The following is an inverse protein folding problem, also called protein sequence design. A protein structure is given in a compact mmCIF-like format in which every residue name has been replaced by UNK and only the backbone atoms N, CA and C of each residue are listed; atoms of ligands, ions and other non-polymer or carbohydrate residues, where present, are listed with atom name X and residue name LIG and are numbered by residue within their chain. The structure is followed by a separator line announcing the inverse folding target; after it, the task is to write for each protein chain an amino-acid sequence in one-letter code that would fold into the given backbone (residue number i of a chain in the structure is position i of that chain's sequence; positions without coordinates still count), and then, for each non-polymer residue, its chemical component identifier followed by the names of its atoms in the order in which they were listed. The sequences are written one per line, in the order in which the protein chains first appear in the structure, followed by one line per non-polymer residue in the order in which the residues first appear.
data_IF_525861510209
#
_entry.id   IF_525861510209
#
_cell.length_a   1.000
_cell.length_b   1.000
_cell.length_c   1.000
_cell.angle_alpha   90.00
_cell.angle_beta   90.00
_cell.angle_gamma   90.00
#
_symmetry.space_group_name_H-M   'P 1'
#
loop_
_entity.id
_entity.type
_entity.pdbx_description
1 polymer ?
#
# COMPACT_ATOMS: atom_id res chain seq x y z
N UNK A 1 -20.70 1.21 20.88
CA UNK A 1 -20.19 2.44 19.79
C UNK A 1 -18.85 3.26 20.07
N UNK A 2 -17.95 2.47 21.11
CA UNK A 2 -16.80 2.96 21.36
C UNK A 2 -15.89 1.67 20.82
N UNK A 3 -16.37 0.45 20.78
CA UNK A 3 -15.23 -0.50 20.29
C UNK A 3 -15.00 -0.31 18.78
N UNK A 4 -15.97 0.03 17.77
CA UNK A 4 -15.80 -0.10 16.26
C UNK A 4 -15.14 1.09 15.95
N UNK A 5 -14.83 2.05 16.65
CA UNK A 5 -14.11 3.31 16.42
C UNK A 5 -12.73 2.97 16.33
N UNK A 6 -12.11 2.17 17.29
CA UNK A 6 -10.95 1.77 17.73
C UNK A 6 -10.37 0.62 16.51
N UNK A 7 -11.05 0.01 16.16
CA UNK A 7 -10.98 -0.71 14.73
C UNK A 7 -10.66 -0.19 13.38
N UNK A 8 -11.52 1.26 13.33
CA UNK A 8 -10.73 1.52 12.31
C UNK A 8 -9.85 2.23 12.28
N UNK A 9 -9.62 3.14 13.24
CA UNK A 9 -8.57 3.85 12.93
C UNK A 9 -7.07 2.94 13.49
N UNK A 10 -7.43 1.87 13.95
CA UNK A 10 -6.14 0.61 13.94
C UNK A 10 -5.98 0.34 12.26
N UNK A 11 -7.31 -0.30 11.69
CA UNK A 11 -7.00 -0.55 10.36
C UNK A 11 -6.53 0.44 9.67
N UNK A 12 -6.56 1.54 9.53
CA UNK A 12 -6.05 2.75 8.89
C UNK A 12 -4.49 3.17 9.08
N UNK A 13 -3.72 2.78 10.38
CA UNK A 13 -2.65 3.17 10.73
C UNK A 13 -2.30 1.91 9.94
N UNK A 14 -2.74 0.73 10.06
CA UNK A 14 -2.08 -0.74 9.19
C UNK A 14 -1.84 -0.50 8.19
N UNK A 15 -2.83 0.39 7.22
CA UNK A 15 -2.94 0.67 6.09
C UNK A 15 -1.87 1.47 5.61
N UNK A 16 -1.76 2.65 6.73
CA UNK A 16 -0.43 3.56 6.51
C UNK A 16 0.84 3.29 6.56
N UNK A 17 1.22 2.84 7.53
CA UNK A 17 2.51 1.79 8.00
C UNK A 17 2.94 0.94 6.76
N UNK A 18 2.29 -0.48 6.15
CA UNK A 18 2.31 -1.11 5.29
C UNK A 18 2.59 -0.68 4.13
N UNK A 19 1.34 0.02 3.93
CA UNK A 19 1.93 1.41 2.16
C UNK A 19 3.06 1.94 2.04
N UNK A 20 3.43 2.84 3.61
CA UNK A 20 4.96 3.45 3.91
C UNK A 20 6.13 2.80 3.95
N UNK A 21 5.82 0.92 4.35
CA UNK A 21 7.05 0.05 3.93
C UNK A 21 7.09 -0.25 2.85
N UNK A 22 6.02 -0.43 1.90
CA UNK A 22 6.20 -0.89 0.51
C UNK A 22 6.50 0.87 -0.51
N UNK A 23 6.14 1.67 -0.25
CA UNK A 23 6.60 3.13 -0.67
C UNK A 23 8.36 2.97 -0.63
N UNK A 24 9.06 2.77 0.53
CA UNK A 24 10.07 3.03 1.16
C UNK A 24 10.76 1.69 -0.46
N UNK A 25 10.61 0.66 0.00
CA UNK A 25 11.35 -0.46 -0.89
C UNK A 25 11.29 -0.11 -2.66
N UNK A 26 10.29 0.41 -2.50
CA UNK A 26 9.87 1.31 -4.53
C UNK A 26 10.98 1.61 -4.83
N UNK A 27 10.99 3.08 -3.58
CA UNK A 27 12.06 3.83 -3.61
C UNK A 27 13.68 3.80 -3.87
N UNK A 28 13.88 3.09 -3.01
CA UNK A 28 15.04 2.48 -2.90
C UNK A 28 15.32 1.63 -4.02
N UNK A 29 14.22 0.90 -4.62
CA UNK A 29 14.52 -0.39 -6.02
C UNK A 29 14.96 0.82 -6.87
N UNK A 30 14.94 2.34 -7.08
CA UNK A 30 14.68 3.23 -8.30
C UNK A 30 16.28 3.86 -8.59
N UNK A 31 17.09 3.52 -6.93
CA UNK A 31 18.51 3.62 -7.12
C UNK A 31 19.26 2.21 -7.81
N UNK A 32 19.05 1.45 -8.06
CA UNK A 32 19.47 0.41 -8.31
C UNK A 32 18.77 0.58 -10.09
N UNK A 33 18.08 0.90 -10.24
CA UNK A 33 17.48 1.27 -12.16
C UNK A 33 18.78 0.97 -12.98
N UNK A 34 19.57 2.59 -12.59
CA UNK A 34 20.66 2.91 -13.53
C UNK A 34 21.93 2.20 -13.42
N UNK A 35 22.15 1.49 -11.99
CA UNK A 35 23.40 0.59 -12.19
C UNK A 35 23.17 -0.89 -12.75
N UNK A 36 21.47 -0.97 -13.15
CA UNK A 36 20.89 -1.83 -13.88
C UNK A 36 21.27 -3.23 -12.83
N UNK A 37 21.16 -3.00 -11.54
CA UNK A 37 21.06 -4.02 -10.87
C UNK A 37 19.68 -5.11 -10.81
N UNK A 38 19.65 -5.96 -11.65
CA UNK A 38 18.08 -6.21 -12.13
C UNK A 38 17.97 -6.84 -10.60
N UNK A 39 18.91 -8.03 -9.98
CA UNK A 39 18.27 -8.94 -8.78
C UNK A 39 18.06 -8.10 -7.58
N UNK A 40 18.60 -7.12 -7.23
CA UNK A 40 18.58 -6.25 -6.35
C UNK A 40 17.00 -5.60 -6.59
N UNK A 41 16.82 -4.89 -7.51
CA UNK A 41 15.22 -4.51 -8.12
C UNK A 41 14.05 -5.52 -7.61
N UNK A 42 14.44 -6.42 -8.39
CA UNK A 42 13.74 -7.80 -8.18
C UNK A 42 13.09 -8.31 -6.65
N UNK A 43 14.06 -8.17 -5.73
CA UNK A 43 14.22 -8.37 -4.35
C UNK A 43 13.40 -6.93 -3.74
N UNK A 44 13.68 -5.84 -3.96
CA UNK A 44 12.95 -4.88 -3.42
C UNK A 44 11.41 -4.65 -4.06
N UNK A 45 11.16 -4.84 -5.00
CA UNK A 45 10.04 -5.08 -5.68
C UNK A 45 8.72 -6.11 -5.28
N UNK A 46 9.67 -7.04 -4.68
CA UNK A 46 9.23 -8.19 -3.99
C UNK A 46 8.80 -7.93 -2.70
N UNK A 47 9.40 -7.28 -1.89
CA UNK A 47 9.12 -7.00 -0.90
C UNK A 47 8.09 -5.61 -0.33
N UNK A 48 8.54 -4.62 -1.54
CA UNK A 48 7.51 -4.37 -2.08
C UNK A 48 6.05 -4.96 -1.73
N UNK A 49 5.93 -5.95 -2.89
CA UNK A 49 4.36 -5.88 -2.84
C UNK A 49 3.95 -7.29 -1.86
N UNK A 50 5.34 -7.84 -1.20
CA UNK A 50 4.23 -8.10 0.28
C UNK A 50 3.69 -7.29 1.50
N UNK A 51 4.66 -6.03 1.29
CA UNK A 51 3.65 -4.93 2.55
C UNK A 51 2.54 -4.36 1.49
N UNK A 52 2.40 -3.97 0.20
CA UNK A 52 0.94 -3.77 -0.34
C UNK A 52 -0.11 -4.72 0.04
N UNK A 53 0.49 -6.35 -0.28
CA UNK A 53 -0.85 -7.11 -0.17
C UNK A 53 -1.31 -7.04 1.49
N UNK A 54 -0.14 -7.11 2.40
CA UNK A 54 -1.29 -6.43 3.80
C UNK A 54 -1.84 -4.99 3.59
N UNK A 55 -1.56 -4.29 3.04
CA UNK A 55 -2.73 -3.27 2.95
C UNK A 55 -3.59 -3.58 2.51
N UNK A 56 -3.88 -4.01 1.26
CA UNK A 56 -4.87 -4.77 0.28
C UNK A 56 -5.80 -4.73 0.84
N UNK A 57 -5.18 -6.29 1.89
CA UNK A 57 -6.29 -7.52 2.61
C UNK A 57 -7.39 -6.19 3.48
N UNK A 58 -6.57 -5.37 3.91
CA UNK A 58 -7.32 -4.37 5.23
C UNK A 58 -8.26 -3.46 4.66
N UNK A 59 -7.99 -2.75 2.89
CA UNK A 59 -8.82 -1.82 2.08
C UNK A 59 -10.16 -3.08 1.49
N UNK A 60 -9.45 -4.30 1.58
CA UNK A 60 -10.44 -5.43 0.81
C UNK A 60 -11.69 -5.42 1.72
N UNK A 61 -11.14 -5.70 3.20
CA UNK A 61 -12.39 -5.79 4.35
C UNK A 61 -13.27 -4.25 4.60
N UNK A 62 -12.43 -3.21 4.53
CA UNK A 62 -13.17 -2.12 4.33
C UNK A 62 -14.25 -1.87 3.15
N UNK A 63 -14.11 -2.28 2.27
CA UNK A 63 -15.16 -2.14 1.01
C UNK A 63 -15.94 -3.32 0.88
N UNK A 64 -16.07 -4.80 1.42
CA UNK A 64 -16.64 -5.64 1.93
C UNK A 64 -17.73 -5.31 2.71
N UNK A 65 -17.06 -4.62 3.90
CA UNK A 65 -17.97 -4.08 5.11
C UNK A 65 -19.16 -3.04 4.52
N UNK A 66 -18.84 -2.21 3.71
CA UNK A 66 -19.52 -1.20 2.79
C UNK A 66 -20.58 -1.91 2.33
N UNK A 67 -20.20 -3.02 1.46
CA UNK A 67 -20.95 -3.66 0.52
C UNK A 67 -22.02 -4.62 1.03
N UNK A 68 -21.30 -4.57 2.18
CA UNK A 68 -22.76 -5.78 3.21
C UNK A 68 -23.45 -4.72 4.02
N UNK A 69 -23.22 -3.50 3.89
CA UNK A 69 -24.14 -2.50 4.44
C UNK A 69 -24.23 -2.23 6.04
N UNK A 70 -22.46 -2.56 6.29
CA UNK A 70 -21.87 -1.75 7.44
C UNK A 70 -21.71 -0.64 6.99
N UNK A 71 -22.09 1.13 7.66
CA UNK A 71 -21.65 2.18 7.09
C UNK A 71 -20.05 2.08 7.83
N UNK A 72 -19.57 2.42 6.72
CA UNK A 72 -17.98 2.60 6.97
C UNK A 72 -17.89 4.45 7.21
N UNK A 73 -17.22 4.90 8.55
CA UNK A 73 -17.40 6.37 9.15
C UNK A 73 -15.94 6.58 8.05
N UNK A 74 -16.35 7.54 7.55
CA UNK A 74 -15.33 8.41 6.47
C UNK A 74 -14.74 9.63 7.43
N UNK A 75 -13.36 9.49 7.10
CA UNK A 75 -12.65 10.42 8.20
C UNK A 75 -11.27 10.91 7.84
N UNK A 76 -11.16 11.95 7.63
CA UNK A 76 -9.69 12.07 6.49
C UNK A 76 -8.20 11.41 7.29
N UNK A 77 -8.54 10.63 8.01
CA UNK A 77 -7.33 9.61 8.24
C UNK A 77 -7.71 8.35 7.54
N UNK A 78 -9.25 7.80 7.26
CA UNK A 78 -9.32 7.23 5.86
C UNK A 78 -9.19 7.32 5.01
N UNK A 79 -9.38 8.60 4.49
CA UNK A 79 -9.21 8.76 3.07
C UNK A 79 -7.28 8.76 3.30
N UNK A 80 -6.61 9.42 3.97
CA UNK A 80 -5.40 9.26 3.69
C UNK A 80 -4.58 7.94 3.97
N UNK A 81 -5.24 7.14 4.14
CA UNK A 81 -4.43 5.72 4.51
C UNK A 81 -5.27 4.97 3.00
N UNK A 82 -6.42 5.10 2.64
CA UNK A 82 -6.52 4.92 0.93
C UNK A 82 -5.59 5.53 0.01
N UNK A 83 -4.71 7.22 0.25
CA UNK A 83 -4.29 7.74 -0.71
C UNK A 83 -3.15 6.80 -0.56
N UNK A 84 -2.38 6.98 0.51
CA UNK A 84 -1.04 6.09 1.12
C UNK A 84 -0.83 4.71 0.06
N UNK A 85 -1.83 4.25 0.13
CA UNK A 85 -2.29 2.66 -0.53
C UNK A 85 -2.45 2.65 -1.92
N UNK A 86 -2.87 3.78 -2.41
CA UNK A 86 -3.43 4.00 -4.04
C UNK A 86 -2.44 4.57 -4.55
N UNK A 87 -1.98 5.46 -4.20
CA UNK A 87 -0.22 5.98 -4.95
C UNK A 87 0.78 5.18 -4.61
N UNK A 88 0.92 4.34 -3.63
CA UNK A 88 1.75 3.59 -4.13
C UNK A 88 2.04 2.43 -4.60
N UNK A 89 0.30 1.62 -4.83
CA UNK A 89 0.49 0.81 -5.89
C UNK A 89 0.32 1.69 -7.03
N UNK A 90 -0.01 2.70 -7.35
CA UNK A 90 0.55 3.21 -8.57
C UNK A 90 1.93 3.31 -8.47
N UNK A 91 2.87 3.85 -7.86
CA UNK A 91 4.10 4.02 -8.15
C UNK A 91 4.76 2.48 -7.89
N UNK A 92 4.11 1.31 -8.08
CA UNK A 92 4.56 0.17 -7.91
C UNK A 92 5.06 0.15 -9.45
N UNK A 93 3.68 0.04 -10.34
CA UNK A 93 3.05 -0.31 -11.65
C UNK A 93 3.86 0.59 -11.93
N UNK A 94 4.12 1.55 -12.14
CA UNK A 94 5.03 2.68 -12.95
C UNK A 94 6.52 1.86 -12.89
N UNK A 95 7.03 1.70 -11.87
CA UNK A 95 8.66 1.35 -11.63
C UNK A 95 8.55 -0.28 -12.05
N UNK A 96 7.59 -1.08 -11.96
CA UNK A 96 7.84 -1.97 -12.64
C UNK A 96 7.53 -2.13 -14.27
N UNK A 97 6.97 -1.55 -14.79
CA UNK A 97 6.62 -1.38 -16.22
C UNK A 97 8.38 -0.29 -16.85
N UNK A 98 9.07 0.45 -15.92
CA UNK A 98 9.88 1.25 -16.28
C UNK A 98 11.01 0.07 -16.17
N UNK A 99 11.12 -0.93 -15.30
CA UNK A 99 12.65 -1.56 -15.57
C UNK A 99 12.19 -2.38 -16.60
N UNK A 100 11.13 -2.87 -17.20
CA UNK A 100 10.56 -3.57 -18.63
C UNK A 100 11.29 -3.06 -19.91
N UNK A 101 11.74 -1.84 -19.64
CA UNK A 101 11.93 -1.09 -21.32
C UNK A 101 13.70 -0.43 -20.86
N UNK A 102 14.31 -0.25 -19.48
CA UNK A 102 15.84 -0.06 -19.18
C UNK A 102 16.86 -1.32 -19.60
#
# INVERSE_FOLDING_TARGET
MEETKMNLEQLCMEIILYSGNARAYILESMDYIKPKKKDKINELMLLAKEELNQAHKKQTTLLAAEAGGDGVQISVLLIHAQDHLMTTITMRDLIEKLTEVL
#
